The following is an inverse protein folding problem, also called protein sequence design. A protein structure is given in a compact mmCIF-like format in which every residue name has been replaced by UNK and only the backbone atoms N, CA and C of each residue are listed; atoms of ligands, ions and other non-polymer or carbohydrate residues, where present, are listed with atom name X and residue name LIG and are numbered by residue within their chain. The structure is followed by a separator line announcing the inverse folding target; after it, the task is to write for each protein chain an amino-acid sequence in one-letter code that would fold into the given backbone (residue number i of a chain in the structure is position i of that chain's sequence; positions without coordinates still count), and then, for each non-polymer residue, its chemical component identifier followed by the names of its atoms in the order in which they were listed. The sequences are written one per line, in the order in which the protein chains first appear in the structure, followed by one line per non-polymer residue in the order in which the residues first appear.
data_IF_375022638446
#
_entry.id   IF_375022638446
#
_cell.length_a   1.000
_cell.length_b   1.000
_cell.length_c   1.000
_cell.angle_alpha   90.00
_cell.angle_beta   90.00
_cell.angle_gamma   90.00
#
_symmetry.space_group_name_H-M   'P 1'
#
loop_
_entity.id
_entity.type
_entity.pdbx_description
1 polymer ?
#
# COMPACT_ATOMS: atom_id res chain seq x y z
N UNK A 1 0.58 7.39 -59.33
CA UNK A 1 -0.47 6.69 -58.55
C UNK A 1 -0.06 7.02 -57.06
N UNK A 2 -1.27 7.99 -56.54
CA UNK A 2 -1.67 8.12 -55.19
C UNK A 2 -1.36 6.74 -54.39
N UNK A 3 -1.06 6.98 -52.80
CA UNK A 3 -1.70 7.42 -51.89
C UNK A 3 -0.73 7.77 -50.84
N UNK A 4 -1.19 8.47 -49.57
CA UNK A 4 -1.75 8.74 -48.60
C UNK A 4 -1.55 9.93 -47.70
N UNK A 5 -2.00 10.77 -47.02
CA UNK A 5 -1.87 11.60 -45.91
C UNK A 5 -2.32 10.50 -44.92
N UNK A 6 -1.38 10.37 -43.99
CA UNK A 6 -2.19 10.30 -42.40
C UNK A 6 -2.31 11.79 -41.81
N UNK A 7 -2.78 11.66 -41.17
CA UNK A 7 -4.23 12.63 -40.86
C UNK A 7 -3.09 13.47 -39.39
N UNK A 8 -3.26 14.57 -38.78
CA UNK A 8 -2.60 15.02 -37.89
C UNK A 8 -3.64 14.75 -36.60
N UNK A 9 -2.93 13.74 -35.47
CA UNK A 9 -3.81 13.28 -34.11
C UNK A 9 -3.24 14.91 -33.87
N UNK A 10 -4.63 15.37 -33.55
CA UNK A 10 -4.96 16.61 -32.42
C UNK A 10 -4.59 16.14 -31.01
N UNK A 11 -3.62 16.59 -30.19
CA UNK A 11 -3.21 16.36 -28.72
C UNK A 11 -1.97 15.21 -28.47
N UNK A 12 -0.94 15.49 -28.25
CA UNK A 12 0.15 14.41 -27.61
C UNK A 12 -0.34 14.43 -26.06
N UNK A 13 -0.58 13.29 -25.44
CA UNK A 13 -0.64 13.55 -23.92
C UNK A 13 1.14 12.85 -23.32
N UNK A 14 1.31 13.31 -22.37
CA UNK A 14 2.57 11.90 -21.67
C UNK A 14 2.82 11.69 -20.55
N UNK A 15 3.23 10.40 -19.82
CA UNK A 15 3.20 9.89 -19.19
C UNK A 15 4.44 9.77 -18.14
N UNK A 16 3.50 9.23 -16.79
CA UNK A 16 4.75 8.87 -15.58
C UNK A 16 4.57 7.33 -14.65
N UNK A 17 5.19 7.45 -13.92
CA UNK A 17 5.69 5.95 -13.29
C UNK A 17 5.20 6.13 -12.04
N UNK A 18 4.93 4.77 -11.34
CA UNK A 18 4.85 4.15 -9.92
C UNK A 18 4.86 2.55 -9.88
N UNK A 19 5.50 2.19 -8.51
CA UNK A 19 5.45 0.68 -8.33
C UNK A 19 4.86 0.85 -6.86
N UNK A 20 4.41 -0.66 -7.02
CA UNK A 20 3.48 -0.91 -6.15
C UNK A 20 4.45 -2.20 -5.37
N UNK A 21 4.76 -2.31 -4.09
CA UNK A 21 5.43 -3.13 -2.91
C UNK A 21 5.06 -4.88 -3.31
N UNK A 22 6.00 -5.30 -2.42
CA UNK A 22 7.57 -5.95 -2.72
C UNK A 22 7.48 -7.54 -2.97
N UNK A 23 6.96 -8.17 -3.81
CA UNK A 23 7.02 -9.69 -3.89
C UNK A 23 8.11 -9.87 -4.64
N UNK A 24 8.17 -8.85 -5.46
CA UNK A 24 9.14 -9.21 -6.58
C UNK A 24 9.70 -7.75 -6.82
N UNK A 25 11.41 -7.60 -7.15
CA UNK A 25 11.57 -5.89 -7.41
C UNK A 25 11.12 -5.38 -8.59
N UNK A 26 10.18 -4.46 -8.67
CA UNK A 26 9.32 -3.73 -9.36
C UNK A 26 10.52 -3.98 -10.73
N UNK A 27 10.16 -3.81 -11.95
CA UNK A 27 10.58 -3.44 -13.43
C UNK A 27 11.06 -2.31 -13.42
N UNK A 28 10.84 -1.17 -12.49
CA UNK A 28 10.92 0.58 -12.23
C UNK A 28 11.67 0.79 -10.67
N UNK A 29 12.14 0.96 -10.33
CA UNK A 29 12.20 1.47 -8.66
C UNK A 29 12.45 3.20 -9.09
N UNK A 30 11.78 4.01 -8.05
CA UNK A 30 11.96 5.55 -7.60
C UNK A 30 12.06 5.60 -6.12
N UNK A 31 13.62 6.14 -6.53
CA UNK A 31 14.39 6.27 -5.27
C UNK A 31 15.10 7.78 -4.82
N UNK A 32 14.32 8.85 -4.83
CA UNK A 32 14.69 10.16 -4.48
C UNK A 32 14.95 10.68 -6.40
N UNK A 33 16.50 11.47 -6.60
CA UNK A 33 16.61 11.22 -8.11
C UNK A 33 17.21 9.96 -9.01
N UNK A 34 16.87 9.10 -8.45
CA UNK A 34 17.46 7.72 -9.16
C UNK A 34 16.33 6.94 -9.58
N UNK A 35 16.61 6.71 -10.77
CA UNK A 35 15.31 5.62 -11.47
C UNK A 35 16.18 4.35 -12.00
N UNK A 36 16.22 3.38 -11.28
CA UNK A 36 16.44 2.06 -11.07
C UNK A 36 15.46 1.42 -11.69
N UNK A 37 15.73 0.53 -13.10
CA UNK A 37 15.16 -0.17 -14.28
C UNK A 37 15.71 -1.61 -14.38
N UNK A 38 14.84 -2.65 -14.16
CA UNK A 38 15.41 -3.78 -14.28
C UNK A 38 15.81 -4.41 -15.74
N UNK A 39 16.73 -5.19 -16.03
CA UNK A 39 17.16 -5.08 -17.06
C UNK A 39 16.28 -5.53 -18.35
N UNK A 40 14.99 -6.11 -18.20
CA UNK A 40 13.81 -5.92 -19.53
C UNK A 40 13.42 -4.95 -19.40
N UNK A 41 13.36 -4.28 -18.76
CA UNK A 41 12.76 -2.67 -19.07
C UNK A 41 13.83 -1.33 -19.84
N UNK A 42 14.90 -1.99 -18.95
CA UNK A 42 16.52 -1.44 -19.78
C UNK A 42 15.98 -1.40 -21.50
N UNK A 43 16.14 -2.88 -21.78
CA UNK A 43 16.06 -3.43 -22.79
C UNK A 43 14.95 -2.90 -23.92
N UNK A 44 13.86 -3.06 -23.13
CA UNK A 44 13.01 -2.05 -23.89
C UNK A 44 12.62 -0.71 -24.43
N UNK A 45 13.09 0.43 -23.19
CA UNK A 45 13.69 1.40 -23.25
C UNK A 45 14.52 1.76 -24.32
N UNK A 46 15.80 1.04 -24.68
CA UNK A 46 16.94 0.96 -25.73
C UNK A 46 16.14 0.86 -26.77
N UNK A 47 15.23 -0.20 -27.07
CA UNK A 47 14.54 -0.31 -28.25
C UNK A 47 13.87 0.72 -28.88
N UNK A 48 13.17 1.67 -28.03
CA UNK A 48 12.15 2.64 -27.79
C UNK A 48 13.39 4.23 -28.03
N UNK A 49 14.26 3.98 -27.85
CA UNK A 49 15.33 5.10 -27.67
C UNK A 49 17.24 4.77 -27.26
N UNK A 50 17.69 4.41 -28.93
CA UNK A 50 19.25 3.81 -28.33
C UNK A 50 19.90 4.91 -27.85
N UNK A 51 19.83 6.31 -27.83
CA UNK A 51 20.62 6.99 -27.85
C UNK A 51 19.89 7.70 -26.57
N UNK A 52 20.58 8.78 -25.75
CA UNK A 52 19.78 9.44 -24.76
C UNK A 52 19.27 9.65 -23.92
N UNK A 53 19.48 8.02 -23.07
CA UNK A 53 19.54 7.43 -22.55
C UNK A 53 20.88 7.04 -21.54
N UNK A 54 21.46 6.67 -20.77
CA UNK A 54 22.37 5.77 -19.88
C UNK A 54 21.75 5.44 -18.88
N UNK A 55 22.70 4.47 -18.69
CA UNK A 55 22.25 2.73 -18.23
C UNK A 55 23.69 2.56 -17.35
N UNK A 56 23.45 2.80 -15.77
CA UNK A 56 24.43 2.62 -15.11
C UNK A 56 24.30 1.12 -13.99
N UNK A 57 24.94 0.59 -14.52
CA UNK A 57 24.56 -0.68 -13.44
C UNK A 57 25.09 -0.76 -12.38
N UNK A 58 23.60 -1.24 -11.14
CA UNK A 58 23.57 -1.35 -10.05
C UNK A 58 23.13 -3.07 -9.92
N UNK A 59 23.80 -3.47 -8.59
CA UNK A 59 23.20 -4.52 -8.03
C UNK A 59 22.23 -4.12 -6.70
N UNK A 60 20.98 -5.00 -6.74
CA UNK A 60 20.32 -5.00 -5.72
C UNK A 60 20.21 -6.01 -4.91
N UNK A 61 20.52 -6.12 -3.45
CA UNK A 61 20.51 -7.56 -2.47
C UNK A 61 18.66 -7.09 -2.32
N UNK A 62 18.27 -8.56 -2.56
CA UNK A 62 17.20 -8.45 -1.73
C UNK A 62 17.07 -10.29 -1.42
N UNK A 63 16.72 -10.32 -0.30
CA UNK A 63 16.14 -11.49 0.62
C UNK A 63 17.44 -12.68 -0.14
N UNK A 64 18.89 -12.06 0.27
CA UNK A 64 20.33 -13.08 -0.23
C UNK A 64 20.34 -13.25 -1.82
N UNK A 65 19.65 -12.63 -2.50
CA UNK A 65 19.62 -12.80 -3.91
C UNK A 65 20.48 -11.38 -4.65
N UNK A 66 21.49 -11.18 -5.63
CA UNK A 66 21.42 -10.29 -6.33
C UNK A 66 20.99 -10.00 -7.64
N UNK A 67 20.19 -8.57 -7.88
CA UNK A 67 19.34 -8.91 -8.76
C UNK A 67 20.40 -7.43 -9.56
N UNK A 68 20.31 -7.52 -10.62
CA UNK A 68 20.83 -6.74 -11.58
C UNK A 68 19.68 -6.07 -12.25
N UNK A 69 20.37 -4.69 -11.94
CA UNK A 69 19.30 -3.05 -12.40
C UNK A 69 20.28 -2.07 -13.05
N UNK A 70 19.32 -1.28 -13.70
CA UNK A 70 20.14 -0.08 -13.88
C UNK A 70 20.29 1.22 -13.73
N UNK A 71 20.59 1.81 -12.73
CA UNK A 71 20.19 3.38 -12.35
C UNK A 71 20.13 4.32 -14.00
N UNK A 72 19.60 4.77 -14.64
CA UNK A 72 18.66 5.53 -15.74
C UNK A 72 19.32 6.93 -15.81
N UNK A 73 19.52 7.19 -16.30
CA UNK A 73 20.20 8.83 -16.47
C UNK A 73 19.18 9.01 -17.67
N UNK A 74 18.41 9.93 -17.68
CA UNK A 74 17.76 10.82 -19.30
C UNK A 74 18.39 11.99 -19.97
N UNK A 75 18.62 12.21 -20.82
CA UNK A 75 20.08 13.36 -21.65
C UNK A 75 19.35 13.91 -22.07
N UNK A 76 18.17 13.37 -22.60
CA UNK A 76 17.15 14.76 -23.47
C UNK A 76 15.71 15.19 -22.60
N UNK A 77 15.75 16.16 -23.16
CA UNK A 77 14.91 17.02 -22.53
C UNK A 77 14.11 17.60 -23.55
N UNK A 78 12.81 18.10 -22.86
CA UNK A 78 11.31 18.48 -23.04
C UNK A 78 10.98 19.59 -22.49
N UNK A 79 10.68 21.16 -22.99
CA UNK A 79 9.46 22.02 -22.65
C UNK A 79 8.37 21.43 -23.14
N UNK A 80 7.54 21.26 -21.80
CA UNK A 80 6.10 20.68 -22.00
C UNK A 80 5.64 21.23 -20.81
N UNK A 81 5.58 21.64 -19.88
CA UNK A 81 5.14 21.74 -18.35
C UNK A 81 5.36 23.87 -18.19
N UNK A 82 4.02 24.11 -18.50
CA UNK A 82 3.73 25.46 -17.92
C UNK A 82 3.89 25.76 -16.71
N UNK A 83 5.36 26.33 -16.45
CA UNK A 83 5.75 26.68 -14.87
C UNK A 83 4.53 27.76 -14.62
N UNK A 84 4.13 28.58 -15.11
CA UNK A 84 3.30 29.77 -14.71
C UNK A 84 2.31 28.96 -14.28
N UNK A 85 1.23 28.09 -15.51
CA UNK A 85 0.00 27.85 -14.84
C UNK A 85 -0.10 26.32 -13.98
N UNK A 86 1.36 26.05 -13.65
CA UNK A 86 1.60 24.53 -12.71
C UNK A 86 1.77 25.20 -11.21
N UNK A 87 1.41 24.85 -10.33
CA UNK A 87 0.98 24.91 -8.85
C UNK A 87 2.13 24.29 -8.47
N UNK A 88 2.82 24.81 -7.35
CA UNK A 88 3.77 24.64 -6.49
C UNK A 88 3.71 24.29 -5.22
N UNK A 89 3.71 23.68 -4.26
CA UNK A 89 4.56 23.77 -2.90
C UNK A 89 6.27 24.25 -2.62
N UNK A 90 6.24 25.43 -2.34
CA UNK A 90 7.29 26.27 -2.13
C UNK A 90 7.99 26.69 0.04
N UNK A 91 8.79 26.32 -0.25
CA UNK A 91 9.83 27.14 0.98
C UNK A 91 9.51 28.42 0.73
N UNK A 92 10.03 29.14 2.22
CA UNK A 92 9.37 30.43 2.74
C UNK A 92 10.40 31.37 1.48
N UNK A 93 11.18 31.01 1.17
CA UNK A 93 12.31 31.76 0.02
C UNK A 93 11.71 31.91 -1.24
N UNK A 94 10.92 31.03 -1.81
CA UNK A 94 9.71 31.21 -2.58
C UNK A 94 10.61 30.29 -3.81
N UNK A 95 11.58 28.98 -2.97
CA UNK A 95 12.47 28.06 -4.19
C UNK A 95 11.20 26.60 -4.07
N UNK A 96 10.84 26.59 -5.32
CA UNK A 96 9.57 25.02 -5.44
C UNK A 96 10.34 24.21 -4.78
N UNK A 97 9.17 23.53 -4.00
CA UNK A 97 9.31 22.42 -2.94
C UNK A 97 8.24 21.19 -3.62
N UNK A 98 7.98 21.27 -4.16
CA UNK A 98 6.81 19.95 -4.95
C UNK A 98 6.29 20.14 -5.77
N UNK A 99 5.73 19.52 -6.54
CA UNK A 99 4.78 20.00 -7.70
C UNK A 99 3.14 19.22 -7.33
N UNK A 100 2.32 20.31 -7.01
CA UNK A 100 0.95 19.82 -6.48
C UNK A 100 -0.03 20.06 -7.82
N UNK A 101 0.23 20.28 -8.77
CA UNK A 101 -0.32 20.30 -10.50
C UNK A 101 0.02 20.82 -11.40
N UNK A 102 0.08 19.99 -12.46
CA UNK A 102 0.91 20.25 -13.91
C UNK A 102 0.09 20.41 -14.52
N UNK A 103 0.33 21.62 -15.45
CA UNK A 103 -0.03 22.06 -16.85
C UNK A 103 0.76 22.14 -17.92
N UNK A 104 -0.07 20.88 -18.67
CA UNK A 104 1.28 20.43 -20.02
C UNK A 104 0.82 21.54 -20.97
N UNK A 105 1.69 22.02 -22.01
CA UNK A 105 1.74 22.90 -23.01
C UNK A 105 1.77 21.90 -24.33
N UNK A 106 1.05 23.06 -25.31
CA UNK A 106 1.76 22.09 -26.57
C UNK A 106 3.19 22.41 -26.61
N UNK A 107 3.78 21.08 -27.17
CA UNK A 107 5.61 21.26 -27.45
C UNK A 107 5.59 22.49 -28.61
N UNK A 108 6.60 23.04 -28.44
CA UNK A 108 6.96 23.34 -29.90
C UNK A 108 7.73 22.99 -30.70
N UNK A 109 8.35 22.25 -30.55
CA UNK A 109 9.32 21.39 -31.29
C UNK A 109 8.91 19.50 -31.42
N UNK A 110 10.05 19.11 -31.88
CA UNK A 110 9.59 17.52 -32.12
C UNK A 110 10.27 16.91 -30.74
N UNK A 111 9.40 16.46 -29.87
CA UNK A 111 10.11 16.00 -28.55
C UNK A 111 11.09 14.52 -29.03
N UNK A 112 12.06 14.49 -28.08
CA UNK A 112 12.91 13.08 -27.71
C UNK A 112 11.48 11.77 -27.56
N UNK A 113 11.72 10.83 -28.04
CA UNK A 113 10.59 9.67 -27.46
C UNK A 113 10.38 9.73 -26.44
N UNK A 114 11.51 9.47 -25.17
CA UNK A 114 11.80 9.27 -23.71
C UNK A 114 12.53 10.86 -23.87
N UNK A 115 11.48 11.61 -22.38
CA UNK A 115 12.62 12.79 -22.08
C UNK A 115 12.18 13.04 -20.92
N UNK A 116 12.88 14.29 -19.98
CA UNK A 116 12.62 15.09 -18.86
C UNK A 116 11.92 15.81 -19.11
N UNK A 117 11.00 16.69 -18.38
CA UNK A 117 10.49 17.64 -18.57
C UNK A 117 10.48 18.92 -17.95
N UNK A 118 11.62 20.24 -18.40
CA UNK A 118 11.63 21.20 -17.71
C UNK A 118 12.56 20.71 -16.60
N UNK A 119 13.74 20.23 -16.71
CA UNK A 119 14.66 19.57 -16.10
C UNK A 119 15.28 20.27 -15.15
N UNK A 120 15.18 21.86 -15.27
CA UNK A 120 16.01 23.37 -14.37
C UNK A 120 14.75 23.77 -13.48
N UNK A 121 14.02 23.52 -13.56
CA UNK A 121 12.42 24.21 -13.06
C UNK A 121 11.80 23.61 -12.58
N UNK A 122 11.98 22.06 -12.20
CA UNK A 122 11.47 20.73 -11.82
C UNK A 122 12.15 20.44 -10.73
N UNK A 123 11.61 20.87 -9.35
CA UNK A 123 12.52 20.21 -8.11
C UNK A 123 12.54 18.29 -8.43
N UNK A 124 11.56 17.94 -8.84
CA UNK A 124 11.77 16.40 -9.44
C UNK A 124 11.25 16.75 -10.70
N UNK A 125 12.17 16.25 -11.39
CA UNK A 125 12.35 16.34 -13.46
C UNK A 125 11.09 15.49 -13.64
N UNK A 126 9.82 16.01 -14.14
CA UNK A 126 9.33 15.09 -14.50
C UNK A 126 9.28 14.17 -15.91
N UNK A 127 9.39 12.54 -15.90
CA UNK A 127 9.80 12.40 -16.62
C UNK A 127 8.20 12.07 -17.61
N UNK A 128 8.80 12.19 -18.83
CA UNK A 128 8.00 12.58 -20.34
C UNK A 128 8.07 11.50 -20.85
N UNK A 129 6.84 10.42 -21.91
CA UNK A 129 7.31 9.55 -23.35
C UNK A 129 6.35 10.13 -24.04
N UNK A 130 6.51 9.79 -25.35
CA UNK A 130 6.05 10.71 -26.77
C UNK A 130 4.60 9.15 -26.61
N UNK A 131 3.35 9.29 -27.08
CA UNK A 131 2.37 8.19 -27.21
C UNK A 131 2.59 7.43 -27.83
N UNK A 132 3.93 7.42 -28.86
CA UNK A 132 4.21 6.38 -29.78
C UNK A 132 5.48 5.17 -28.86
N UNK A 133 6.17 6.14 -27.89
CA UNK A 133 7.04 5.29 -26.94
C UNK A 133 6.19 4.83 -26.50
N UNK A 134 5.21 5.29 -25.35
CA UNK A 134 4.05 4.70 -24.65
C UNK A 134 3.55 3.45 -24.82
N UNK A 135 3.51 3.26 -26.02
CA UNK A 135 2.62 2.12 -26.92
C UNK A 135 3.28 0.95 -27.13
N UNK A 136 4.85 1.30 -27.56
CA UNK A 136 5.42 0.16 -27.23
C UNK A 136 6.15 -0.20 -25.69
N UNK A 137 6.59 1.02 -25.12
CA UNK A 137 6.69 0.10 -23.59
C UNK A 137 5.25 -0.53 -23.39
N UNK A 138 3.86 -0.18 -23.15
CA UNK A 138 3.14 -0.60 -22.83
C UNK A 138 2.78 -2.09 -23.54
N UNK A 139 3.12 -2.23 -24.91
CA UNK A 139 3.62 -3.73 -25.58
C UNK A 139 4.58 -4.50 -24.90
N UNK A 140 5.08 -4.41 -23.83
CA UNK A 140 5.92 -5.05 -23.59
C UNK A 140 5.38 -5.82 -22.46
N UNK A 141 4.28 -5.84 -21.98
CA UNK A 141 3.29 -6.10 -20.56
C UNK A 141 3.77 -6.24 -19.77
N UNK A 142 4.72 -5.00 -19.04
CA UNK A 142 5.21 -4.63 -17.54
C UNK A 142 3.89 -4.22 -17.06
N UNK A 143 3.79 -4.95 -15.94
CA UNK A 143 2.51 -5.02 -15.19
C UNK A 143 2.44 -3.62 -13.86
N UNK A 144 4.09 -3.51 -13.72
CA UNK A 144 3.94 -2.63 -12.93
C UNK A 144 4.43 -1.37 -13.22
N UNK A 145 4.70 -0.95 -14.57
CA UNK A 145 4.34 0.42 -15.17
C UNK A 145 3.77 0.64 -15.46
N UNK A 146 3.04 1.63 -15.11
CA UNK A 146 1.81 2.30 -14.93
C UNK A 146 2.38 3.73 -15.95
N UNK A 147 1.92 3.92 -16.71
CA UNK A 147 1.63 5.27 -17.56
C UNK A 147 0.39 5.85 -17.40
N UNK A 148 0.53 7.72 -16.98
CA UNK A 148 -0.64 8.01 -17.16
C UNK A 148 -1.14 9.12 -18.50
N UNK A 149 -2.27 9.36 -18.57
CA UNK A 149 -2.35 10.47 -19.92
C UNK A 149 -2.10 11.71 -19.43
N UNK A 150 -1.43 12.66 -19.49
CA UNK A 150 -1.18 14.10 -19.77
C UNK A 150 -1.41 14.94 -21.02
N UNK A 151 -2.82 15.03 -21.47
CA UNK A 151 -2.84 16.11 -22.47
C UNK A 151 -2.92 17.69 -22.25
N UNK A 152 -2.08 18.31 -23.19
CA UNK A 152 -2.03 19.57 -23.31
C UNK A 152 -2.89 20.53 -23.05
N UNK A 153 -2.96 21.75 -22.46
CA UNK A 153 -4.33 22.75 -21.97
C UNK A 153 -4.75 22.10 -21.05
N UNK A 154 -4.38 21.21 -20.02
CA UNK A 154 -5.57 20.63 -19.35
C UNK A 154 -4.19 20.71 -18.16
N UNK A 155 -4.89 21.25 -16.42
CA UNK A 155 -4.30 21.11 -15.73
C UNK A 155 -4.80 19.95 -14.92
N UNK A 156 -3.51 19.04 -14.34
CA UNK A 156 -3.92 18.07 -13.55
C UNK A 156 -3.23 17.73 -12.25
N UNK A 157 -3.57 17.01 -11.59
CA UNK A 157 -3.64 17.20 -10.11
C UNK A 157 -2.69 15.98 -9.57
N UNK A 158 -1.39 16.71 -8.98
CA UNK A 158 -0.03 16.17 -9.27
C UNK A 158 -0.34 14.35 -8.09
N UNK A 159 -0.85 15.04 -6.92
CA UNK A 159 -1.71 13.96 -5.65
C UNK A 159 -2.53 12.95 -6.62
N UNK A 160 -3.15 13.22 -7.74
CA UNK A 160 -4.02 12.28 -8.53
C UNK A 160 -3.22 11.32 -9.42
N UNK A 161 -2.02 11.82 -9.90
CA UNK A 161 -0.64 11.33 -10.40
C UNK A 161 -0.33 9.86 -9.98
N UNK A 162 0.30 10.52 -8.35
CA UNK A 162 0.66 9.61 -7.19
C UNK A 162 0.12 8.50 -6.69
N UNK A 163 -1.47 8.85 -6.71
CA UNK A 163 -2.46 8.32 -5.84
C UNK A 163 -3.58 7.06 -6.08
N UNK A 164 -3.86 7.29 -7.97
CA UNK A 164 -4.60 6.76 -8.11
C UNK A 164 -4.56 5.38 -9.10
N UNK A 165 -5.55 4.46 -8.65
CA UNK A 165 -5.25 2.89 -8.93
C UNK A 165 -6.19 2.76 -10.68
N UNK A 166 -5.89 4.11 -11.64
CA UNK A 166 -6.43 4.32 -12.84
C UNK A 166 -6.02 2.85 -13.60
N UNK A 167 -6.83 1.87 -14.53
CA UNK A 167 -6.33 1.20 -15.48
C UNK A 167 -5.13 1.25 -16.49
N UNK A 168 -4.27 1.63 -16.47
CA UNK A 168 -3.76 1.78 -17.86
C UNK A 168 -4.61 1.42 -19.18
N UNK A 169 -4.60 2.65 -19.93
CA UNK A 169 -5.18 2.53 -20.82
C UNK A 169 -4.82 1.91 -22.52
N UNK A 170 -4.10 1.31 -21.71
CA UNK A 170 -3.35 0.50 -23.03
C UNK A 170 -3.45 -0.83 -22.89
N UNK A 171 -4.04 -1.70 -21.52
CA UNK A 171 -4.03 -3.12 -21.46
C UNK A 171 -4.77 -3.68 -21.82
N UNK A 172 -5.91 -3.07 -23.25
CA UNK A 172 -6.95 -3.57 -23.87
C UNK A 172 -6.09 -5.34 -24.66
N UNK A 173 -4.51 -5.40 -24.41
CA UNK A 173 -4.43 -6.69 -24.72
C UNK A 173 -4.79 -7.96 -24.01
N UNK A 174 -5.19 -8.96 -24.32
CA UNK A 174 -5.52 -9.62 -23.17
C UNK A 174 -4.46 -10.44 -22.29
N UNK A 175 -4.16 -9.94 -21.77
CA UNK A 175 -2.83 -10.76 -21.01
C UNK A 175 -3.60 -12.27 -20.59
N UNK A 176 -3.67 -13.26 -20.86
CA UNK A 176 -3.76 -14.85 -20.38
C UNK A 176 -3.17 -14.23 -18.54
N UNK A 177 -4.87 -14.80 -17.87
CA UNK A 177 -5.02 -14.41 -16.35
C UNK A 177 -3.52 -15.22 -15.96
N UNK A 178 -2.68 -15.03 -15.68
CA UNK A 178 -1.83 -15.52 -14.55
C UNK A 178 -2.56 -16.75 -13.73
N UNK A 179 -1.87 -18.19 -13.80
CA UNK A 179 -2.33 -19.12 -13.04
C UNK A 179 -3.43 -18.81 -11.78
N UNK A 180 -4.38 -18.42 -10.94
CA UNK A 180 -4.96 -17.87 -9.84
C UNK A 180 -4.94 -18.95 -9.32
N UNK A 181 -4.02 -19.44 -8.36
CA UNK A 181 -4.30 -20.25 -6.95
C UNK A 181 -5.68 -19.55 -6.13
N UNK A 182 -6.79 -20.36 -6.73
CA UNK A 182 -8.59 -19.84 -6.27
C UNK A 182 -8.62 -20.01 -4.78
N UNK A 183 -7.63 -19.01 -3.92
CA UNK A 183 -8.12 -19.26 -2.67
C UNK A 183 -9.98 -18.19 -2.54
N UNK A 184 -10.72 -18.45 -3.10
CA UNK A 184 -12.14 -18.23 -2.79
C UNK A 184 -12.33 -17.41 -1.22
N UNK A 185 -12.11 -16.54 -0.73
CA UNK A 185 -12.51 -15.88 0.46
C UNK A 185 -13.86 -15.35 0.80
N UNK A 186 -14.75 -15.54 1.83
CA UNK A 186 -15.78 -14.91 1.26
C UNK A 186 -15.82 -13.84 0.95
N UNK A 187 -16.94 -13.23 0.55
CA UNK A 187 -17.18 -11.88 -0.23
C UNK A 187 -17.67 -10.86 1.28
N UNK A 188 -16.37 -9.76 1.48
CA UNK A 188 -16.65 -8.78 2.80
C UNK A 188 -18.18 -8.22 2.67
N UNK A 189 -18.86 -8.27 2.08
CA UNK A 189 -20.66 -7.64 2.09
C UNK A 189 -21.46 -8.98 2.60
N UNK A 190 -20.99 -10.03 2.39
CA UNK A 190 -21.92 -11.13 3.23
C UNK A 190 -21.99 -10.94 5.00
N UNK A 191 -21.47 -10.02 5.42
CA UNK A 191 -21.09 -9.87 6.72
C UNK A 191 -21.77 -8.75 7.10
N UNK A 192 -22.57 -7.65 6.21
CA UNK A 192 -22.76 -6.32 6.37
C UNK A 192 -24.72 -6.41 6.87
N UNK A 193 -25.05 -7.34 7.03
CA UNK A 193 -26.40 -7.99 7.21
C UNK A 193 -26.37 -7.72 9.25
N UNK A 194 -27.33 -7.25 8.94
CA UNK A 194 -27.89 -6.49 11.03
C UNK A 194 -27.92 -7.51 11.67
N UNK A 195 -28.11 -8.75 11.40
CA UNK A 195 -27.95 -10.23 11.79
C UNK A 195 -26.62 -10.59 12.22
N UNK A 196 -25.24 -10.04 11.99
CA UNK A 196 -24.52 -10.00 12.49
C UNK A 196 -23.75 -8.42 13.49
N UNK A 197 -24.32 -7.55 13.66
CA UNK A 197 -24.04 -6.72 14.62
C UNK A 197 -24.11 -7.49 15.58
N UNK A 198 -23.04 -7.47 16.64
CA UNK A 198 -23.26 -7.70 18.06
C UNK A 198 -23.75 -6.66 18.87
N UNK A 199 -24.54 -7.58 19.65
CA UNK A 199 -24.86 -7.02 21.32
C UNK A 199 -23.95 -7.50 21.82
N UNK A 200 -24.26 -7.46 23.32
CA UNK A 200 -23.06 -7.69 24.67
C UNK A 200 -22.69 -9.27 24.43
N UNK A 201 -23.01 -10.41 23.46
CA UNK A 201 -22.65 -11.44 23.80
C UNK A 201 -23.03 -12.21 21.69
N UNK A 202 -21.58 -13.07 21.79
CA UNK A 202 -21.69 -13.46 20.72
C UNK A 202 -22.39 -14.68 20.63
N UNK A 203 -23.42 -14.82 19.54
CA UNK A 203 -24.30 -15.94 19.30
C UNK A 203 -23.83 -17.09 18.90
N UNK A 204 -24.44 -18.38 19.04
CA UNK A 204 -24.37 -19.27 18.20
C UNK A 204 -24.06 -19.25 16.63
N UNK A 205 -25.13 -18.70 15.96
CA UNK A 205 -25.23 -18.38 14.71
C UNK A 205 -24.10 -17.32 14.04
N UNK A 206 -23.59 -16.42 15.60
CA UNK A 206 -22.18 -15.96 14.76
C UNK A 206 -20.87 -16.36 14.90
N UNK A 207 -21.05 -17.09 15.86
CA UNK A 207 -19.78 -18.57 15.47
C UNK A 207 -19.82 -19.32 14.94
N UNK A 208 -20.65 -19.92 14.41
CA UNK A 208 -21.32 -20.71 13.05
C UNK A 208 -20.95 -20.03 12.05
N UNK A 209 -21.19 -18.45 11.56
CA UNK A 209 -20.61 -17.67 10.11
C UNK A 209 -19.23 -17.99 10.64
N UNK A 210 -18.72 -17.11 11.52
CA UNK A 210 -17.32 -17.12 11.32
C UNK A 210 -16.40 -18.27 11.51
N UNK A 211 -16.33 -19.25 11.54
CA UNK A 211 -16.18 -20.94 10.80
C UNK A 211 -16.38 -20.88 9.80
N UNK A 212 -17.60 -21.05 8.88
CA UNK A 212 -17.84 -21.01 7.63
C UNK A 212 -17.08 -20.15 6.74
N UNK A 213 -16.69 -19.10 7.36
CA UNK A 213 -16.03 -17.52 6.50
C UNK A 213 -14.61 -18.32 6.46
N UNK A 214 -14.03 -18.37 7.32
CA UNK A 214 -12.36 -18.55 7.16
C UNK A 214 -11.95 -19.67 7.12
N UNK A 215 -13.49 -20.66 7.52
CA UNK A 215 -12.72 -21.97 7.45
C UNK A 215 -11.67 -22.74 8.84
N UNK A 216 -12.01 -21.39 9.61
CA UNK A 216 -11.52 -22.03 11.24
C UNK A 216 -12.63 -22.68 12.13
N UNK A 217 -11.69 -23.61 13.11
CA UNK A 217 -12.63 -23.84 14.28
C UNK A 217 -12.14 -22.76 15.32
N UNK A 218 -12.99 -21.51 15.89
CA UNK A 218 -13.14 -20.82 16.75
C UNK A 218 -12.60 -21.91 18.53
N UNK A 219 -11.40 -21.79 19.10
CA UNK A 219 -11.15 -22.48 20.08
C UNK A 219 -11.91 -22.67 21.56
N UNK A 220 -12.34 -22.94 22.24
CA UNK A 220 -13.33 -22.96 23.53
C UNK A 220 -13.02 -22.27 24.50
N UNK A 221 -11.74 -21.77 24.45
CA UNK A 221 -11.29 -20.98 25.71
C UNK A 221 -11.12 -19.24 25.23
N UNK A 222 -11.13 -19.34 23.54
CA UNK A 222 -11.51 -17.68 22.92
C UNK A 222 -12.71 -17.34 23.18
N UNK A 223 -14.18 -18.33 23.06
CA UNK A 223 -15.32 -18.61 22.98
C UNK A 223 -15.92 -18.09 24.40
N UNK A 224 -15.25 -18.51 25.19
CA UNK A 224 -15.71 -18.65 26.73
C UNK A 224 -15.07 -16.84 26.85
N UNK A 225 -14.12 -16.43 26.72
CA UNK A 225 -13.17 -14.77 26.57
C UNK A 225 -14.07 -14.37 26.12
N UNK A 226 -14.80 -14.23 24.68
CA UNK A 226 -16.08 -12.90 24.19
C UNK A 226 -17.14 -13.30 24.88
N UNK A 227 -17.99 -14.59 25.76
CA UNK A 227 -18.85 -14.59 26.49
C UNK A 227 -18.66 -13.89 27.89
N UNK A 228 -17.60 -13.89 28.29
CA UNK A 228 -17.02 -13.40 29.55
C UNK A 228 -16.20 -12.09 29.20
N UNK A 229 -16.72 -11.04 28.24
CA UNK A 229 -15.28 -10.66 28.04
C UNK A 229 -14.74 -9.31 29.00
N UNK A 230 -13.95 -9.17 29.18
CA UNK A 230 -12.99 -8.69 30.16
C UNK A 230 -14.07 -6.90 30.43
N UNK A 231 -14.45 -7.14 31.42
CA UNK A 231 -15.27 -5.42 31.34
C UNK A 231 -13.71 -4.21 32.08
N UNK A 232 -12.64 -4.59 32.00
CA UNK A 232 -12.21 -3.62 32.07
C UNK A 232 -11.06 -2.91 30.74
N UNK A 233 -11.55 -4.14 29.65
CA UNK A 233 -11.69 -3.64 28.19
C UNK A 233 -12.60 -2.37 28.08
N UNK A 234 -13.71 -2.22 28.43
CA UNK A 234 -15.08 -1.44 28.46
C UNK A 234 -14.33 -0.17 28.82
N UNK A 235 -13.47 -0.43 29.85
CA UNK A 235 -12.68 0.96 31.10
C UNK A 235 -12.04 1.64 31.02
N UNK A 236 -11.05 0.68 30.11
CA UNK A 236 -9.66 1.61 30.05
C UNK A 236 -9.45 1.89 28.79
N UNK A 237 -9.41 3.67 28.69
CA UNK A 237 -8.77 4.73 27.41
C UNK A 237 -8.08 3.96 26.83
N UNK A 238 -7.95 4.05 25.39
CA UNK A 238 -7.02 4.35 24.41
C UNK A 238 -6.47 5.59 23.54
N UNK A 239 -7.36 6.28 24.38
CA UNK A 239 -7.29 7.86 23.89
C UNK A 239 -7.04 8.64 24.79
N UNK A 240 -6.05 10.11 24.96
CA UNK A 240 -5.64 10.47 26.26
C UNK A 240 -7.14 11.71 26.74
N UNK A 241 -8.39 11.44 25.52
CA UNK A 241 -9.59 12.56 25.78
C UNK A 241 -10.70 10.86 26.64
N UNK A 242 -10.32 10.06 27.00
CA UNK A 242 -10.78 8.81 27.08
C UNK A 242 -12.52 8.45 26.90
N UNK A 243 -12.54 9.02 24.95
CA UNK A 243 -13.46 8.15 24.28
C UNK A 243 -13.78 6.85 23.66
N UNK A 244 -12.72 6.57 23.51
CA UNK A 244 -12.51 5.32 22.89
C UNK A 244 -11.69 3.97 23.91
N UNK A 245 -12.24 3.29 24.58
CA UNK A 245 -12.42 2.26 24.82
C UNK A 245 -11.39 0.97 24.52
N UNK A 246 -10.64 0.55 25.17
CA UNK A 246 -10.01 -0.80 24.52
C UNK A 246 -10.83 -1.88 23.73
N UNK A 247 -11.64 -2.01 24.13
CA UNK A 247 -12.83 -2.78 23.52
C UNK A 247 -13.54 -2.29 22.27
N UNK A 248 -13.00 -0.88 21.39
CA UNK A 248 -14.36 -0.27 20.47
C UNK A 248 -13.07 -0.77 19.56
N UNK A 249 -11.74 -0.50 19.52
CA UNK A 249 -10.83 -0.19 18.57
C UNK A 249 -9.39 -1.67 18.79
N UNK A 250 -8.96 -1.85 19.72
CA UNK A 250 -7.67 -2.49 20.02
C UNK A 250 -7.98 -3.97 20.38
N UNK A 251 -9.02 -4.16 20.26
CA UNK A 251 -9.15 -5.83 21.44
C UNK A 251 -11.33 -5.86 20.80
N UNK A 252 -11.25 -5.86 19.95
CA UNK A 252 -13.22 -5.72 19.25
C UNK A 252 -13.48 -7.12 20.22
N UNK A 253 -14.74 -6.55 21.03
CA UNK A 253 -15.74 -7.76 21.18
C UNK A 253 -16.91 -8.05 19.91
N UNK A 254 -17.00 -7.05 18.92
CA UNK A 254 -17.67 -7.23 18.07
C UNK A 254 -17.58 -7.89 16.82
N UNK A 255 -18.37 -8.56 16.46
CA UNK A 255 -18.10 -9.49 15.40
C UNK A 255 -17.95 -9.46 13.96
N UNK A 256 -18.50 -7.92 13.49
CA UNK A 256 -18.17 -7.32 12.35
C UNK A 256 -16.97 -6.94 12.36
N UNK A 257 -16.15 -6.25 13.70
CA UNK A 257 -15.21 -5.91 13.49
C UNK A 257 -13.91 -7.03 13.70
N UNK A 258 -13.99 -7.79 14.31
CA UNK A 258 -13.47 -9.56 13.67
C UNK A 258 -13.53 -9.77 12.77
N UNK A 259 -14.08 -10.13 12.21
CA UNK A 259 -14.81 -10.37 10.91
C UNK A 259 -13.50 -9.37 9.65
N UNK A 260 -14.29 -8.20 9.89
CA UNK A 260 -13.37 -7.01 8.62
C UNK A 260 -11.48 -7.25 9.71
N UNK A 261 -11.36 -7.45 10.30
CA UNK A 261 -9.97 -7.06 10.79
C UNK A 261 -9.10 -9.14 10.25
N UNK A 262 -10.36 -9.82 10.17
CA UNK A 262 -9.39 -11.42 9.59
C UNK A 262 -9.56 -11.25 8.54
N UNK A 263 -10.58 -10.83 7.66
CA UNK A 263 -10.63 -10.42 6.26
C UNK A 263 -9.72 -9.74 5.61
N UNK A 264 -9.36 -8.87 6.40
CA UNK A 264 -8.08 -7.51 5.96
C UNK A 264 -7.11 -8.37 5.62
N UNK A 265 -6.13 -8.99 7.08
CA UNK A 265 -5.29 -9.67 7.14
C UNK A 265 -5.13 -10.75 6.21
N UNK A 266 -6.32 -11.45 5.19
CA UNK A 266 -6.19 -12.74 4.72
C UNK A 266 -6.66 -11.89 3.30
N UNK A 267 -6.64 -10.82 2.98
CA UNK A 267 -6.69 -10.00 1.59
C UNK A 267 -5.64 -10.63 0.54
N UNK A 268 -5.97 -11.74 -0.66
CA UNK A 268 -5.06 -11.87 -1.47
C UNK A 268 -3.82 -10.70 -1.93
N UNK A 269 -2.95 -10.95 -1.55
CA UNK A 269 -1.29 -9.85 -2.03
C UNK A 269 -1.45 -9.23 -0.37
N UNK A 270 -1.64 -9.80 0.60
CA UNK A 270 -1.12 -8.85 1.85
C UNK A 270 -0.19 -10.05 2.48
N UNK A 271 1.29 -9.42 2.47
CA UNK A 271 2.35 -10.08 3.28
C UNK A 271 2.18 -9.92 4.94
N UNK A 272 2.27 -10.78 5.72
CA UNK A 272 2.38 -10.83 7.35
C UNK A 272 3.63 -11.34 7.53
N UNK A 273 3.88 -12.73 6.91
CA UNK A 273 5.31 -13.16 7.17
C UNK A 273 6.36 -13.23 6.12
N UNK A 274 7.81 -13.86 6.96
CA UNK A 274 8.65 -14.13 5.60
C UNK A 274 9.23 -15.49 6.36
N UNK A 275 9.29 -16.21 5.25
CA UNK A 275 10.50 -17.22 5.08
C UNK A 275 11.46 -17.65 4.50
N UNK A 276 12.40 -18.26 4.12
CA UNK A 276 13.15 -18.84 2.96
C UNK A 276 12.86 -19.07 1.81
N UNK A 277 11.36 -18.93 1.53
CA UNK A 277 11.04 -19.37 0.01
C UNK A 277 10.12 -17.81 -0.03
N UNK A 278 9.83 -16.86 0.67
CA UNK A 278 9.75 -15.68 0.39
C UNK A 278 8.82 -14.90 1.50
N UNK A 279 7.97 -14.11 0.94
CA UNK A 279 6.86 -13.40 1.49
C UNK A 279 5.21 -14.59 1.71
N UNK A 280 5.08 -15.00 2.99
CA UNK A 280 3.58 -16.01 3.10
C UNK A 280 2.81 -14.79 3.93
N UNK A 281 1.98 -15.59 3.39
CA UNK A 281 0.30 -14.97 3.51
C UNK A 281 -0.02 -15.68 5.03
N UNK A 282 -1.26 -14.54 5.53
CA UNK A 282 -1.31 -14.82 6.86
C UNK A 282 -2.04 -16.15 7.35
N UNK A 283 -1.28 -16.72 8.45
CA UNK A 283 -1.48 -18.96 8.47
C UNK A 283 -2.86 -18.97 8.30
N UNK A 284 -3.46 -20.12 7.80
CA UNK A 284 -4.80 -20.40 7.99
C UNK A 284 -5.04 -20.54 9.34
N UNK A 285 -4.29 -20.93 10.25
CA UNK A 285 -4.76 -21.43 11.38
C UNK A 285 -4.56 -20.40 12.61
N UNK A 286 -4.08 -18.97 12.08
CA UNK A 286 -4.03 -17.76 13.37
C UNK A 286 -5.29 -16.72 13.15
N UNK A 287 -5.83 -16.92 14.07
CA UNK A 287 -7.16 -15.62 14.09
C UNK A 287 -6.48 -14.51 14.74
N UNK A 288 -6.93 -13.76 14.39
CA UNK A 288 -6.16 -12.21 14.64
C UNK A 288 -7.62 -11.73 15.82
N UNK A 289 -7.41 -11.14 17.09
CA UNK A 289 -8.33 -11.20 18.13
C UNK A 289 -7.92 -9.37 18.63
N UNK A 290 -7.24 -9.31 18.13
CA UNK A 290 -6.64 -7.36 18.36
C UNK A 290 -5.96 -6.74 17.18
N UNK A 291 -6.00 -5.74 17.55
CA UNK A 291 -5.25 -4.69 16.68
C UNK A 291 -4.00 -4.09 17.63
N UNK A 292 -2.99 -3.59 17.20
CA UNK A 292 -1.53 -3.02 17.68
C UNK A 292 -0.81 -2.12 16.55
N UNK A 293 -1.51 -0.90 16.34
CA UNK A 293 -1.01 0.26 15.49
C UNK A 293 -0.85 -0.25 14.22
N UNK A 294 0.37 -1.40 13.49
CA UNK A 294 0.91 -1.72 12.25
C UNK A 294 0.78 -3.16 12.63
N UNK A 295 -0.02 -3.96 13.53
CA UNK A 295 0.24 -5.47 14.06
C UNK A 295 -0.59 -5.97 14.68
N UNK A 296 -1.10 -7.19 14.64
CA UNK A 296 -2.32 -7.81 15.09
C UNK A 296 -1.65 -8.86 16.40
N UNK A 297 -2.39 -8.88 17.40
CA UNK A 297 -2.59 -9.74 18.06
C UNK A 297 -3.81 -11.02 17.68
N UNK A 298 -2.86 -11.92 17.88
CA UNK A 298 -3.41 -13.30 17.07
C UNK A 298 -3.29 -14.56 17.94
N UNK A 299 -4.33 -15.37 18.13
CA UNK A 299 -4.49 -17.04 18.67
C UNK A 299 -3.95 -17.95 17.73
N UNK A 300 -3.44 -19.27 18.00
CA UNK A 300 -3.43 -20.24 17.28
C UNK A 300 -4.96 -21.08 17.51
N UNK A 301 -5.32 -21.29 16.42
CA UNK A 301 -6.75 -22.50 16.55
C UNK A 301 -6.55 -23.74 16.17
N UNK A 302 -5.54 -23.50 16.04
CA UNK A 302 -4.73 -25.64 15.43
C UNK A 302 -4.75 -25.83 16.89
N UNK A 303 -3.96 -25.07 17.62
CA UNK A 303 -3.00 -25.48 18.95
C UNK A 303 -4.18 -25.38 20.04
N UNK A 304 -3.72 -26.08 21.18
CA UNK A 304 -4.09 -25.68 22.40
C UNK A 304 -3.37 -25.01 23.25
N UNK A 305 -2.92 -24.98 22.89
CA UNK A 305 -2.43 -23.03 23.71
C UNK A 305 -3.02 -22.16 23.73
N UNK A 306 -3.24 -21.56 24.72
CA UNK A 306 -4.16 -20.11 25.00
C UNK A 306 -3.07 -18.80 24.48
N UNK A 307 -1.96 -19.52 23.99
CA UNK A 307 -0.66 -18.27 24.06
C UNK A 307 -1.50 -17.23 23.13
N UNK A 308 -1.02 -15.90 23.08
CA UNK A 308 -1.59 -14.61 22.35
C UNK A 308 -0.29 -14.58 21.84
N UNK A 309 -0.13 -14.14 20.67
CA UNK A 309 1.21 -13.86 19.56
C UNK A 309 0.69 -12.26 19.00
N UNK A 310 1.91 -11.79 18.97
CA UNK A 310 1.43 -10.46 18.15
C UNK A 310 2.58 -10.82 17.04
N UNK A 311 1.65 -9.98 15.68
CA UNK A 311 2.43 -9.74 14.44
C UNK A 311 3.76 -8.63 14.96
N UNK A 312 5.11 -9.17 14.01
CA UNK A 312 6.08 -8.16 14.51
C UNK A 312 6.13 -7.66 12.89
N UNK A 313 5.54 -6.84 12.09
CA UNK A 313 5.98 -6.41 10.56
C UNK A 313 7.38 -6.17 10.11
N UNK A 314 7.76 -5.53 11.17
CA UNK A 314 9.41 -4.98 11.02
C UNK A 314 10.14 -6.65 10.93
N UNK A 315 10.02 -7.44 11.47
CA UNK A 315 10.44 -8.90 11.09
C UNK A 315 10.01 -10.30 10.73
N UNK A 316 8.97 -9.81 10.13
CA UNK A 316 8.08 -10.66 9.62
C UNK A 316 7.44 -11.73 9.86
N UNK A 317 7.24 -12.07 11.47
CA UNK A 317 7.67 -12.84 12.54
C UNK A 317 6.46 -12.66 13.04
N UNK A 318 5.87 -14.06 13.95
CA UNK A 318 4.68 -14.01 15.02
C UNK A 318 5.53 -14.30 16.37
N UNK A 319 5.82 -13.19 17.16
CA UNK A 319 5.92 -13.17 18.69
C UNK A 319 5.16 -13.51 19.73
N UNK A 320 5.39 -14.62 20.67
CA UNK A 320 4.64 -14.47 21.87
C UNK A 320 4.76 -13.39 22.73
N UNK A 321 3.22 -12.76 22.60
CA UNK A 321 3.21 -11.65 23.51
C UNK A 321 2.50 -11.84 25.16
N UNK A 322 1.83 -13.17 25.19
CA UNK A 322 1.37 -13.46 26.40
C UNK A 322 1.29 -14.75 26.49
N UNK A 323 1.20 -15.29 27.54
CA UNK A 323 0.63 -17.07 27.68
C UNK A 323 -0.36 -17.74 27.41
N UNK A 324 -1.22 -16.79 27.82
CA UNK A 324 -3.02 -16.73 27.61
C UNK A 324 -3.62 -15.70 27.48
N UNK A 325 -5.08 -15.22 27.38
CA UNK A 325 -5.82 -14.48 27.31
C UNK A 325 -5.96 -13.60 28.78
N UNK A 326 -6.17 -14.23 29.80
CA UNK A 326 -6.23 -13.35 30.96
C UNK A 326 -4.67 -12.37 31.26
N UNK A 327 -3.09 -13.00 30.84
CA UNK A 327 -2.40 -12.38 30.87
C UNK A 327 -2.40 -11.13 29.67
N UNK A 328 -2.92 -11.40 28.43
CA UNK A 328 -3.02 -10.40 27.54
C UNK A 328 -3.86 -9.11 27.96
N UNK A 329 -4.73 -9.33 28.47
CA UNK A 329 -5.71 -8.52 28.77
C UNK A 329 -4.62 -7.83 30.10
N UNK A 330 -4.34 -8.14 31.14
CA UNK A 330 -3.41 -7.54 32.30
C UNK A 330 -2.21 -6.75 31.40
N UNK A 331 -1.59 -7.17 31.04
CA UNK A 331 -0.68 -6.19 29.69
C UNK A 331 -0.45 -5.92 29.14
N UNK A 332 -2.00 -5.75 28.29
CA UNK A 332 -2.25 -4.60 27.44
C UNK A 332 -2.69 -3.56 28.14
N UNK A 333 -3.39 -3.95 29.41
CA UNK A 333 -4.17 -2.56 30.14
C UNK A 333 -3.10 -1.50 30.74
N UNK A 334 -1.99 -2.52 31.58
CA UNK A 334 -1.09 -1.97 31.58
C UNK A 334 0.20 -1.08 30.83
N UNK A 335 0.51 -1.49 29.87
CA UNK A 335 0.85 -0.67 28.67
C UNK A 335 0.00 0.13 28.26
N UNK A 336 -0.95 0.37 27.84
CA UNK A 336 -2.11 1.40 27.76
C UNK A 336 -1.76 2.51 28.87
N UNK A 337 -1.77 2.26 30.04
CA UNK A 337 -1.92 3.22 31.22
C UNK A 337 -0.57 3.37 31.14
N UNK A 338 0.33 3.18 31.08
CA UNK A 338 1.88 3.96 30.76
C UNK A 338 2.05 4.74 29.80
N UNK A 339 1.43 3.99 28.44
CA UNK A 339 1.42 5.00 27.52
C UNK A 339 0.60 6.51 27.59
N UNK A 340 -0.65 6.36 27.64
CA UNK A 340 -1.54 7.34 28.08
C UNK A 340 -0.90 8.27 29.39
N UNK A 341 -0.42 8.13 30.91
CA UNK A 341 0.22 8.76 31.23
C UNK A 341 1.28 9.13 31.07
N UNK A 342 2.60 8.97 30.01
CA UNK A 342 3.92 9.53 29.40
C UNK A 342 3.40 10.72 28.60
N UNK A 343 2.35 10.70 28.00
CA UNK A 343 1.77 11.25 27.07
C UNK A 343 0.95 12.16 27.66
N UNK A 344 0.57 12.40 28.68
CA UNK A 344 -0.25 13.39 30.09
C UNK A 344 1.15 14.66 30.23
N UNK A 345 2.60 13.69 30.77
CA UNK A 345 3.56 14.21 31.61
C UNK A 345 4.24 15.51 30.11
N UNK A 346 4.40 14.67 28.83
CA UNK A 346 4.66 14.94 27.68
C UNK A 346 3.96 16.42 27.84
N UNK A 347 2.56 16.55 27.52
CA UNK A 347 1.65 17.46 27.13
C UNK A 347 2.04 18.60 28.09
N UNK A 348 2.45 18.44 29.48
CA UNK A 348 2.17 19.30 30.72
C UNK A 348 0.68 19.25 31.44
N UNK A 349 0.27 18.17 31.35
CA UNK A 349 -1.21 17.80 31.68
C UNK A 349 -1.64 17.63 33.20
N UNK A 350 -0.25 17.06 33.61
CA UNK A 350 -0.37 16.64 35.09
C UNK A 350 -0.25 17.81 36.37
N UNK A 351 -0.57 19.13 35.89
CA UNK A 351 -0.86 20.02 37.41
C UNK A 351 -2.35 20.31 37.98
N UNK A 352 -3.28 19.38 37.50
CA UNK A 352 -4.99 20.00 37.97
C UNK A 352 -5.75 19.22 38.83
N UNK A 353 -5.18 17.91 38.60
CA UNK A 353 -6.14 16.92 39.46
C UNK A 353 -5.95 16.59 40.96
N UNK A 354 -5.24 17.48 41.98
CA UNK A 354 -5.77 18.02 42.76
C UNK A 354 -6.11 19.25 43.60
N UNK A 355 -7.37 19.09 43.43
CA UNK A 355 -8.17 19.55 44.39
C UNK A 355 -9.99 19.47 44.62
#
# INVERSE_FOLDING_TARGET
MSFRRGVPVKDPKHWTFKTSSPRRLPNWISFGPHRLVSKALRDVLLSVMPEGIEFHPITIAQKGREHEYFNMNILTRGDVVDVRKSTFERFSDGTPMALLGVHIKEPTETLPPIFVANAESLPTGLLCVTESAAITIARAGFTDVVLIAMPAGKRHDFRKLTSSGEPNPFSKTSSAPLPKRSFSWPDPNTFTTPSLLLGAKMSKPQVQAIHTAFGVQLPDYYLQFLRKYPAILDKTANDLDGLEPLSQEVVPKDAAKLIDMNAIVRQPETFWLEDEEGELPWPSSYWAIGFAAADYYCIDTASRDQTVYLTNHEESNFVTYAANLGEFVSKLVAETEADLQDLREEMGLLDDLDD
#
